data_IF_472197329588
#
_entry.id   IF_472197329588
#
_cell.length_a   1.000
_cell.length_b   1.000
_cell.length_c   1.000
_cell.angle_alpha   90.00
_cell.angle_beta   90.00
_cell.angle_gamma   90.00
#
_symmetry.space_group_name_H-M   'P 1'
#
loop_
_entity.id
_entity.type
_entity.pdbx_description
1 polymer ?
#
# COMPACT_ATOMS: atom_id res chain seq x y z
N UNK A 1 -43.37 -18.21 18.54
CA UNK A 1 -42.55 -18.66 20.26
C UNK A 1 -41.39 -17.75 19.63
N UNK A 2 -41.41 -16.44 20.27
CA UNK A 2 -39.63 -15.56 19.73
C UNK A 2 -38.96 -16.17 20.87
N UNK A 3 -37.73 -17.12 20.64
CA UNK A 3 -36.37 -17.69 21.56
C UNK A 3 -35.73 -16.45 21.03
N UNK A 4 -35.42 -15.68 22.32
CA UNK A 4 -34.30 -14.34 21.97
C UNK A 4 -32.92 -14.91 22.11
N UNK A 5 -32.42 -16.04 22.56
CA UNK A 5 -31.67 -16.07 22.60
C UNK A 5 -31.04 -17.01 21.52
N UNK A 6 -31.79 -17.59 20.56
CA UNK A 6 -31.32 -18.22 19.12
C UNK A 6 -30.84 -16.76 18.63
N UNK A 7 -32.06 -16.12 18.99
CA UNK A 7 -31.70 -14.93 17.53
C UNK A 7 -30.25 -14.18 17.63
N UNK A 8 -29.96 -13.99 19.36
CA UNK A 8 -28.51 -13.39 19.42
C UNK A 8 -27.54 -14.38 19.21
N UNK A 9 -27.44 -15.34 19.04
CA UNK A 9 -26.04 -16.95 18.73
C UNK A 9 -26.05 -16.27 17.38
N UNK A 10 -27.28 -16.51 16.40
CA UNK A 10 -27.31 -16.35 14.81
C UNK A 10 -26.98 -14.54 14.45
N UNK A 11 -27.44 -13.75 15.25
CA UNK A 11 -27.00 -12.28 15.16
C UNK A 11 -25.05 -12.22 15.11
N UNK A 12 -24.53 -13.09 16.25
CA UNK A 12 -23.44 -13.27 16.22
C UNK A 12 -22.59 -13.78 15.40
N UNK A 13 -22.63 -14.82 14.74
CA UNK A 13 -22.69 -15.67 13.73
C UNK A 13 -22.60 -14.91 12.47
N UNK A 14 -23.52 -14.02 11.86
CA UNK A 14 -24.05 -13.25 11.04
C UNK A 14 -22.79 -12.09 10.86
N UNK A 15 -22.47 -11.36 12.02
CA UNK A 15 -21.63 -10.50 12.47
C UNK A 15 -20.09 -10.52 11.95
N UNK A 16 -19.69 -11.86 12.86
CA UNK A 16 -18.35 -12.90 12.31
C UNK A 16 -18.58 -13.10 10.75
N UNK A 17 -19.24 -13.71 10.01
CA UNK A 17 -19.26 -13.99 8.02
C UNK A 17 -19.24 -12.75 8.14
N UNK A 18 -19.82 -11.69 8.22
CA UNK A 18 -19.80 -10.01 7.92
C UNK A 18 -18.51 -9.49 7.90
N UNK A 19 -17.99 -10.07 8.87
CA UNK A 19 -16.02 -8.91 9.45
C UNK A 19 -15.42 -9.62 8.48
N UNK A 20 -15.60 -11.28 8.52
CA UNK A 20 -14.88 -11.85 7.77
C UNK A 20 -14.48 -11.53 6.29
N UNK A 21 -15.83 -11.39 5.77
CA UNK A 21 -15.91 -11.27 4.10
C UNK A 21 -15.23 -9.72 3.80
N UNK A 22 -15.92 -8.53 5.06
CA UNK A 22 -15.22 -7.59 4.88
C UNK A 22 -13.37 -7.78 4.97
N UNK A 23 -13.19 -8.15 6.13
CA UNK A 23 -11.77 -8.34 5.70
C UNK A 23 -10.98 -9.23 4.86
N UNK A 24 -11.69 -10.04 3.65
CA UNK A 24 -11.25 -9.95 2.80
C UNK A 24 -10.94 -9.52 1.45
N UNK A 25 -12.00 -8.60 1.52
CA UNK A 25 -11.79 -6.91 0.27
C UNK A 25 -11.25 -6.33 0.72
N UNK A 26 -10.50 -6.21 2.12
CA UNK A 26 -9.79 -5.09 2.46
C UNK A 26 -8.07 -5.66 2.62
N UNK A 27 -8.48 -7.06 2.57
CA UNK A 27 -6.94 -7.78 2.13
C UNK A 27 -6.83 -7.56 1.01
N UNK A 28 -7.57 -7.96 -0.03
CA UNK A 28 -7.56 -7.39 -1.60
C UNK A 28 -7.15 -5.87 -2.27
N UNK A 29 -7.56 -5.03 -1.39
CA UNK A 29 -7.21 -3.52 -1.17
C UNK A 29 -5.91 -3.51 -0.89
N UNK A 30 -5.92 -4.21 -0.21
CA UNK A 30 -4.23 -4.04 0.65
C UNK A 30 -3.09 -3.95 -0.21
N UNK A 31 -3.55 -5.70 -0.86
CA UNK A 31 -2.71 -6.68 -1.70
C UNK A 31 -2.03 -5.73 -3.00
N UNK A 32 -3.03 -4.85 -3.39
CA UNK A 32 -3.20 -4.17 -4.81
C UNK A 32 -2.57 -2.49 -4.52
N UNK A 33 -2.94 -2.04 -3.60
CA UNK A 33 -1.61 -1.29 -3.02
C UNK A 33 -0.86 -1.27 -2.57
N UNK A 34 0.16 -2.40 -1.86
CA UNK A 34 1.18 -2.34 -1.42
C UNK A 34 2.48 -2.13 -1.90
N UNK A 35 2.06 -2.57 -3.73
CA UNK A 35 3.54 -1.97 -4.74
C UNK A 35 3.78 -0.38 -4.77
N UNK A 36 2.84 0.44 -4.63
CA UNK A 36 3.42 1.79 -4.90
C UNK A 36 3.24 2.50 -3.34
N UNK A 37 2.54 1.80 -2.33
CA UNK A 37 2.30 2.22 -1.26
C UNK A 37 3.36 2.40 0.11
N UNK A 38 3.80 0.63 -0.13
CA UNK A 38 5.36 0.61 1.05
C UNK A 38 6.46 1.79 0.46
N UNK A 39 6.69 1.48 -1.10
CA UNK A 39 8.11 2.02 -1.19
C UNK A 39 7.82 3.67 -1.04
N UNK A 40 6.62 4.17 -0.79
CA UNK A 40 6.07 5.39 -0.91
C UNK A 40 6.25 5.62 1.03
N UNK A 41 5.93 4.96 1.89
CA UNK A 41 5.74 4.97 3.55
C UNK A 41 7.55 5.49 3.59
N UNK A 42 8.18 4.01 3.66
CA UNK A 42 9.63 4.17 3.37
C UNK A 42 10.34 5.12 3.28
N UNK A 43 9.96 5.70 2.05
CA UNK A 43 10.77 6.99 1.55
C UNK A 43 10.43 8.05 2.16
N UNK A 44 8.88 8.03 2.82
CA UNK A 44 8.53 9.60 3.51
C UNK A 44 8.79 9.17 5.12
N UNK A 45 9.14 7.97 5.77
CA UNK A 45 9.73 8.06 6.98
C UNK A 45 10.91 8.15 6.93
N UNK A 46 12.26 8.07 5.94
CA UNK A 46 13.26 9.09 6.15
C UNK A 46 14.15 9.76 4.70
N UNK A 47 13.26 10.45 4.51
CA UNK A 47 13.80 11.28 3.13
C UNK A 47 15.20 11.78 3.10
N UNK A 48 15.75 11.09 1.84
CA UNK A 48 16.66 11.70 1.13
C UNK A 48 16.58 11.99 0.06
N UNK A 49 16.98 13.27 -0.52
CA UNK A 49 16.96 13.77 -1.63
C UNK A 49 18.51 14.07 -1.93
N UNK A 50 18.54 13.25 -3.42
CA UNK A 50 19.89 13.61 -4.56
C UNK A 50 19.74 13.93 -5.91
N UNK A 51 20.75 14.86 -6.12
CA UNK A 51 20.68 14.53 -8.12
C UNK A 51 21.46 13.58 -8.52
N UNK A 52 20.26 12.51 -9.23
CA UNK A 52 21.06 11.57 -10.34
C UNK A 52 20.85 12.32 -11.50
N UNK A 53 21.63 11.44 -12.80
CA UNK A 53 21.39 11.88 -13.76
C UNK A 53 20.68 10.87 -15.05
N UNK A 54 20.01 11.16 -15.97
CA UNK A 54 19.68 9.97 -16.65
C UNK A 54 20.63 9.18 -17.59
N UNK A 55 20.21 7.78 -17.57
CA UNK A 55 21.26 6.54 -18.39
C UNK A 55 20.97 6.21 -19.34
N UNK A 56 19.32 6.01 -19.34
CA UNK A 56 18.33 5.55 -20.53
C UNK A 56 17.18 5.57 -20.55
N UNK A 57 16.65 6.03 -21.58
CA UNK A 57 15.26 6.06 -21.87
C UNK A 57 14.90 5.28 -22.78
N UNK A 58 13.49 4.32 -21.98
CA UNK A 58 12.48 2.91 -22.92
C UNK A 58 11.17 3.75 -23.05
N UNK A 59 10.82 4.57 -24.74
CA UNK A 59 9.28 4.72 -24.34
C UNK A 59 8.38 3.29 -25.54
N UNK A 60 7.66 3.24 -24.28
CA UNK A 60 6.61 1.89 -24.84
C UNK A 60 5.14 2.38 -25.34
N UNK A 61 4.65 1.96 -26.64
CA UNK A 61 3.26 2.80 -27.04
C UNK A 61 2.97 3.45 -27.94
N UNK A 62 2.58 3.36 -28.91
CA UNK A 62 1.69 3.90 -30.01
C UNK A 62 0.45 4.57 -29.56
N UNK A 63 0.11 4.62 -28.34
CA UNK A 63 -1.36 4.96 -28.03
C UNK A 63 -1.16 5.92 -26.50
N UNK A 64 -0.12 5.46 -26.00
CA UNK A 64 0.45 6.52 -24.87
C UNK A 64 1.79 6.44 -24.11
N UNK A 65 2.48 7.06 -24.67
CA UNK A 65 3.78 7.25 -24.47
C UNK A 65 3.96 7.03 -22.97
N UNK A 66 4.82 5.72 -22.64
CA UNK A 66 5.20 5.13 -21.42
C UNK A 66 6.62 5.09 -21.39
N UNK A 67 7.53 6.07 -20.35
CA UNK A 67 8.84 6.20 -20.49
C UNK A 67 9.03 5.66 -19.37
N UNK A 68 9.63 4.56 -19.32
CA UNK A 68 11.11 4.21 -18.56
C UNK A 68 12.08 4.85 -18.66
N UNK A 69 12.35 5.83 -16.78
CA UNK A 69 13.50 6.59 -16.97
C UNK A 69 14.20 5.92 -16.19
N UNK A 70 15.51 5.25 -16.71
CA UNK A 70 16.71 4.66 -16.37
C UNK A 70 17.60 5.87 -15.27
N UNK A 71 18.04 5.42 -14.29
CA UNK A 71 18.87 6.47 -13.57
C UNK A 71 20.02 6.42 -12.67
N UNK A 72 20.65 6.84 -12.38
CA UNK A 72 22.20 6.44 -12.15
C UNK A 72 22.09 7.87 -10.54
N UNK A 73 22.35 7.53 -9.21
CA UNK A 73 22.77 8.39 -8.38
C UNK A 73 23.35 7.92 -7.03
N UNK A 74 23.92 8.73 -6.62
CA UNK A 74 25.32 8.29 -5.51
C UNK A 74 24.46 8.16 -4.30
N UNK A 75 24.59 7.19 -3.38
CA UNK A 75 24.47 7.02 -1.97
C UNK A 75 26.16 6.30 -1.23
N UNK A 76 26.59 7.63 -0.77
CA UNK A 76 27.26 7.05 0.32
C UNK A 76 28.87 6.15 -0.61
N UNK A 77 29.24 6.98 -1.71
CA UNK A 77 30.21 6.91 -2.53
C UNK A 77 29.77 5.27 -3.65
N UNK A 78 29.00 5.29 -3.58
CA UNK A 78 28.50 3.49 -4.33
C UNK A 78 27.61 4.46 -5.52
N UNK A 79 27.97 4.00 -6.50
CA UNK A 79 26.61 4.51 -7.51
C UNK A 79 25.43 3.52 -7.48
N UNK A 80 24.07 4.16 -7.28
CA UNK A 80 22.84 3.01 -7.41
C UNK A 80 22.36 3.42 -8.67
N UNK A 81 22.02 2.59 -9.50
CA UNK A 81 20.89 2.00 -10.71
C UNK A 81 19.39 1.88 -10.47
N UNK A 82 18.78 2.72 -11.11
CA UNK A 82 17.26 3.11 -10.49
C UNK A 82 16.45 3.28 -11.82
N UNK A 83 15.65 2.61 -11.94
CA UNK A 83 14.09 2.76 -12.99
C UNK A 83 12.87 3.41 -12.01
N UNK A 84 12.15 4.46 -12.89
CA UNK A 84 10.93 4.79 -12.79
C UNK A 84 10.27 4.84 -13.94
N UNK A 85 9.13 4.30 -14.08
CA UNK A 85 7.81 4.55 -15.31
C UNK A 85 7.14 5.67 -14.74
N UNK A 86 7.28 6.70 -15.95
CA UNK A 86 7.06 8.12 -16.11
C UNK A 86 5.71 7.31 -17.26
N UNK A 87 4.36 8.19 -17.05
CA UNK A 87 3.15 8.03 -18.14
C UNK A 87 3.66 9.69 -18.80
N UNK A 88 3.40 9.57 -20.13
CA UNK A 88 3.62 10.75 -20.87
C UNK A 88 2.41 11.29 -21.36
N UNK A 89 1.46 11.06 -20.32
CA UNK A 89 -0.14 11.85 -20.33
C UNK A 89 0.39 13.46 -20.37
N UNK A 90 -0.32 14.39 -21.32
CA UNK A 90 0.19 16.00 -21.53
C UNK A 90 0.25 16.25 -20.22
N UNK A 91 1.66 16.73 -19.83
CA UNK A 91 2.07 17.74 -18.63
C UNK A 91 3.28 17.21 -17.67
N UNK A 92 3.73 16.10 -17.91
CA UNK A 92 4.84 14.88 -17.21
C UNK A 92 5.71 15.74 -17.73
N UNK A 93 7.37 16.19 -17.32
CA UNK A 93 8.66 16.46 -16.98
C UNK A 93 8.95 15.62 -18.21
N UNK A 94 9.64 16.55 -19.71
CA UNK A 94 10.32 15.57 -20.44
C UNK A 94 11.74 15.53 -20.30
N UNK A 95 12.09 13.98 -19.63
CA UNK A 95 13.49 13.67 -19.35
C UNK A 95 14.75 13.63 -21.08
N UNK A 96 16.03 13.95 -20.99
CA UNK A 96 16.72 13.82 -22.05
C UNK A 96 17.83 12.51 -21.05
N UNK A 97 18.35 12.08 -21.69
CA UNK A 97 19.89 11.60 -21.35
C UNK A 97 20.73 12.38 -20.70
N UNK A 98 21.36 12.28 -19.78
CA UNK A 98 22.12 12.88 -19.17
C UNK A 98 21.66 13.79 -18.55
N UNK A 99 20.70 14.51 -18.60
CA UNK A 99 19.67 15.25 -18.24
C UNK A 99 20.10 15.07 -15.79
N UNK A 100 20.03 16.05 -15.73
CA UNK A 100 20.14 15.97 -14.09
C UNK A 100 18.24 15.94 -13.51
N UNK A 101 18.68 14.64 -12.50
CA UNK A 101 17.35 14.28 -12.07
C UNK A 101 17.29 14.36 -10.75
N UNK A 102 16.26 15.02 -10.11
CA UNK A 102 16.14 14.72 -8.57
C UNK A 102 15.51 13.14 -8.31
N UNK A 103 16.27 12.77 -7.36
CA UNK A 103 15.72 11.37 -6.60
C UNK A 103 15.83 11.53 -5.39
N UNK A 104 14.14 11.00 -4.77
CA UNK A 104 14.24 10.91 -3.50
C UNK A 104 14.00 9.30 -3.32
N UNK A 105 15.00 8.78 -2.25
CA UNK A 105 15.21 7.33 -1.35
C UNK A 105 15.21 7.27 0.01
N UNK A 106 15.09 6.04 0.17
CA UNK A 106 14.82 6.22 1.69
C UNK A 106 16.65 6.00 2.57
N UNK A 107 16.52 6.49 3.50
CA UNK A 107 17.75 6.36 4.13
C UNK A 107 18.44 5.19 4.72
N UNK A 108 17.14 4.20 5.26
CA UNK A 108 17.31 3.21 5.67
C UNK A 108 17.22 1.95 4.44
N UNK A 109 16.79 2.22 3.76
CA UNK A 109 16.67 1.39 2.85
C UNK A 109 17.07 1.88 1.07
N UNK A 110 18.49 2.04 0.28
CA UNK A 110 18.60 2.72 -0.72
C UNK A 110 18.38 2.20 -1.97
N UNK A 111 17.92 0.76 -1.89
CA UNK A 111 16.85 0.30 -2.87
C UNK A 111 15.76 0.79 -2.92
N UNK A 112 15.19 1.38 -2.02
CA UNK A 112 13.51 2.22 -2.17
C UNK A 112 13.73 3.59 -3.03
N UNK A 113 14.19 3.95 -3.98
CA UNK A 113 13.90 5.14 -4.36
C UNK A 113 13.22 5.67 -5.68
N UNK A 114 12.40 6.56 -5.51
CA UNK A 114 11.79 6.88 -7.05
C UNK A 114 11.92 8.48 -7.69
N UNK A 115 11.55 9.37 -8.45
CA UNK A 115 11.97 10.60 -9.01
C UNK A 115 11.21 11.22 -8.23
N UNK A 116 11.39 12.68 -7.60
CA UNK A 116 10.82 13.51 -7.18
C UNK A 116 9.26 13.53 -7.31
N UNK A 117 9.57 13.84 -8.82
CA UNK A 117 8.43 14.26 -9.81
C UNK A 117 7.02 13.21 -9.69
N UNK A 118 7.78 11.96 -9.49
CA UNK A 118 6.28 10.59 -9.76
C UNK A 118 6.57 10.08 -8.23
N UNK A 119 6.97 10.75 -7.14
CA UNK A 119 6.77 10.38 -5.94
C UNK A 119 5.07 10.73 -5.33
N UNK A 120 4.78 11.73 -5.63
CA UNK A 120 3.58 12.43 -5.15
C UNK A 120 2.10 11.43 -6.06
N UNK A 121 2.23 10.54 -7.10
CA UNK A 121 1.52 9.77 -7.69
C UNK A 121 1.22 8.65 -6.75
N UNK A 122 2.37 8.19 -5.80
CA UNK A 122 1.82 6.72 -4.78
C UNK A 122 1.20 7.33 -3.64
N UNK A 123 0.91 8.69 -3.61
CA UNK A 123 0.33 9.08 -2.04
C UNK A 123 -1.17 7.99 -2.26
N UNK A 124 -1.98 8.16 -3.57
CA UNK A 124 -3.34 7.89 -3.02
C UNK A 124 -3.07 6.17 -2.43
N UNK A 125 -1.80 5.46 -3.26
CA UNK A 125 -1.79 4.18 -2.62
C UNK A 125 -1.10 4.26 -1.69
N UNK A 126 -0.73 4.62 -0.84
CA UNK A 126 -0.29 4.67 0.55
C UNK A 126 -1.79 4.86 1.50
N UNK A 127 -2.65 5.87 0.91
CA UNK A 127 -3.61 5.64 1.77
C UNK A 127 -4.61 5.00 2.15
N UNK A 128 -4.99 4.39 0.63
CA UNK A 128 -5.60 3.00 0.81
C UNK A 128 -4.99 1.85 1.34
N UNK A 129 -3.64 1.37 1.34
CA UNK A 129 -2.72 0.56 2.23
C UNK A 129 -3.26 0.54 3.37
N UNK A 130 -2.60 2.42 4.16
CA UNK A 130 -3.01 2.12 6.06
C UNK A 130 -4.10 1.94 6.01
N UNK A 131 -5.23 2.86 5.44
CA UNK A 131 -6.73 2.80 5.37
C UNK A 131 -7.12 1.24 5.88
N UNK A 132 -6.78 0.25 4.79
CA UNK A 132 -6.88 -1.17 4.49
C UNK A 132 -6.47 -1.45 6.13
N UNK A 133 -5.15 -1.75 6.22
CA UNK A 133 -4.06 -2.15 7.56
C UNK A 133 -4.93 -1.97 8.57
N UNK A 134 -5.48 -0.34 8.79
CA UNK A 134 -6.33 0.14 9.98
C UNK A 134 -7.68 -0.80 10.13
N UNK A 135 -8.10 -0.96 9.10
CA UNK A 135 -9.65 -1.38 9.01
C UNK A 135 -9.42 -2.97 9.58
N UNK A 136 -8.33 -3.55 9.01
CA UNK A 136 -7.93 -5.06 8.80
C UNK A 136 -8.04 -5.01 10.38
N UNK A 137 -7.03 -4.59 10.91
CA UNK A 137 -6.93 -4.41 12.60
C UNK A 137 -7.95 -4.38 13.27
N UNK A 138 -9.31 -3.37 13.00
CA UNK A 138 -10.41 -3.32 13.34
C UNK A 138 -11.67 -4.42 13.20
N UNK A 139 -11.53 -4.53 12.46
CA UNK A 139 -12.38 -6.10 12.00
C UNK A 139 -11.81 -6.82 12.61
N UNK A 140 -10.74 -7.56 12.98
CA UNK A 140 -9.98 -8.89 13.32
C UNK A 140 -10.09 -8.67 15.39
N UNK A 141 -10.18 -7.39 15.94
CA UNK A 141 -10.65 -6.88 16.90
C UNK A 141 -11.92 -6.99 17.64
N UNK A 142 -12.90 -6.74 16.43
CA UNK A 142 -14.19 -7.25 16.76
C UNK A 142 -14.65 -8.59 16.40
N UNK A 143 -14.07 -9.14 15.68
CA UNK A 143 -13.86 -10.65 15.23
C UNK A 143 -13.91 -11.52 16.40
N UNK A 144 -12.29 -10.64 17.40
CA UNK A 144 -11.89 -11.42 18.37
C UNK A 144 -12.89 -11.39 19.54
N UNK A 145 -13.36 -10.15 19.54
CA UNK A 145 -14.80 -9.59 20.90
C UNK A 145 -16.03 -10.57 20.74
N UNK A 146 -16.53 -10.67 19.39
CA UNK A 146 -17.53 -11.50 18.74
C UNK A 146 -17.80 -13.12 19.26
N UNK A 147 -16.13 -13.59 19.02
CA UNK A 147 -15.68 -14.82 19.42
C UNK A 147 -15.88 -15.12 21.05
N UNK A 148 -15.30 -13.77 21.57
CA UNK A 148 -15.64 -13.88 23.65
C UNK A 148 -16.93 -13.79 23.31
N UNK A 149 -17.72 -13.33 23.08
CA UNK A 149 -19.19 -13.39 23.56
C UNK A 149 -19.72 -14.89 22.80
N UNK A 150 -19.46 -15.24 21.97
CA UNK A 150 -19.99 -16.62 21.69
C UNK A 150 -19.34 -17.90 22.68
N UNK A 151 -18.46 -17.70 23.04
CA UNK A 151 -17.67 -18.36 24.23
C UNK A 151 -18.15 -17.84 25.10
N UNK A 152 -18.43 -17.00 25.91
CA UNK A 152 -19.19 -16.91 27.26
C UNK A 152 -20.78 -17.51 27.24
N UNK A 153 -21.30 -17.28 26.34
CA UNK A 153 -22.99 -17.70 26.19
C UNK A 153 -22.59 -19.20 25.82
N UNK A 154 -21.67 -19.63 25.40
CA UNK A 154 -21.94 -21.23 25.27
C UNK A 154 -21.36 -21.67 26.46
N UNK A 155 -20.70 -21.16 27.73
CA UNK A 155 -20.85 -21.68 29.13
C UNK A 155 -21.96 -20.94 29.64
N UNK A 156 -22.65 -20.06 29.77
CA UNK A 156 -23.50 -20.08 29.77
C UNK A 156 -24.64 -21.03 29.94
N UNK A 157 -24.83 -21.83 28.67
CA UNK A 157 -25.36 -22.60 28.10
C UNK A 157 -25.29 -24.28 28.85
N UNK A 158 -23.69 -24.31 29.44
CA UNK A 158 -23.63 -25.29 29.64
C UNK A 158 -23.53 -25.56 31.33
N UNK A 159 -24.37 -24.73 31.95
CA UNK A 159 -24.37 -24.51 33.61
C UNK A 159 -25.82 -24.47 33.67
N UNK A 160 -26.23 -24.77 32.55
CA UNK A 160 -27.83 -24.91 32.90
C UNK A 160 -28.16 -26.48 32.17
#
# INVERSE_FOLDING_TARGET
>A
MYYPREAQRDFLFTRAVMLFVATLVLALMLFLSKDRGAPYALIKASPVETTGQVTQLESFGNWGTITNVYYSFKHDEHDQDGMATTSGYAGGPVYEVGSPVQVVYSKWFPSVHNLKANFNSGRWNFYIMSASAALIVLCQALMFWTLFRIYRHKEEDRQY
#
